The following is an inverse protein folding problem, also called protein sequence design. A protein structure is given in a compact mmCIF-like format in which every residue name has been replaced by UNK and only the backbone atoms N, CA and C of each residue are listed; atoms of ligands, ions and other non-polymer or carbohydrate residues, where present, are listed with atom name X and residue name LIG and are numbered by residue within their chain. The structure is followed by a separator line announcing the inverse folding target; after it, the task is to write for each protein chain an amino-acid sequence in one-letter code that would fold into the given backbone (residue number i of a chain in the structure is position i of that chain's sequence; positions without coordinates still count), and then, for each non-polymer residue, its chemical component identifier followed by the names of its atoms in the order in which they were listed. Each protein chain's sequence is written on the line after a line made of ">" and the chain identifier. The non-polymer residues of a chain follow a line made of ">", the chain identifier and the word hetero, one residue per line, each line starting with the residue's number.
data_IF_021842357076
#
_entry.id   IF_021842357076
#
_cell.length_a   1.000
_cell.length_b   1.000
_cell.length_c   1.000
_cell.angle_alpha   90.00
_cell.angle_beta   90.00
_cell.angle_gamma   90.00
#
_symmetry.space_group_name_H-M   'P 1'
#
loop_
_entity.id
_entity.type
_entity.pdbx_description
1 polymer ?
#
# COMPACT_ATOMS: atom_id res chain seq x y z
N UNK A 1 12.04 5.89 17.98
CA UNK A 1 10.56 5.03 18.01
C UNK A 1 10.08 5.08 16.20
N UNK A 2 10.02 3.77 15.88
CA UNK A 2 9.44 3.90 14.49
C UNK A 2 7.99 3.75 14.41
N UNK A 3 7.64 5.71 13.65
CA UNK A 3 6.45 5.96 13.79
C UNK A 3 5.76 4.88 12.77
N UNK A 4 4.49 4.28 13.03
CA UNK A 4 3.44 3.62 12.10
C UNK A 4 2.51 4.99 11.62
N UNK A 5 2.91 4.91 10.12
CA UNK A 5 2.58 5.79 9.36
C UNK A 5 1.46 5.18 8.06
N UNK A 6 0.19 5.54 8.06
CA UNK A 6 -0.74 5.18 6.81
C UNK A 6 -0.24 5.13 5.71
N UNK A 7 -0.33 4.57 4.76
CA UNK A 7 -0.08 4.11 3.48
C UNK A 7 -1.67 5.08 3.10
N UNK A 8 -1.59 6.09 2.87
CA UNK A 8 -2.37 7.20 2.74
C UNK A 8 -2.86 6.94 1.13
N UNK A 9 -1.50 6.39 0.09
CA UNK A 9 -1.77 6.53 -1.15
C UNK A 9 -2.19 4.89 -1.74
N UNK A 10 -1.97 4.22 -1.05
CA UNK A 10 -2.74 2.54 -1.09
C UNK A 10 -4.14 2.70 -0.87
N UNK A 11 -4.49 3.28 0.11
CA UNK A 11 -5.97 3.84 0.62
C UNK A 11 -6.74 4.66 -0.57
N UNK A 12 -6.09 5.52 -1.31
CA UNK A 12 -6.56 6.91 -2.29
C UNK A 12 -7.08 5.46 -3.67
N UNK A 13 -5.90 5.01 -3.92
CA UNK A 13 -5.67 4.31 -5.21
C UNK A 13 -6.92 3.14 -4.83
N UNK A 14 -6.92 2.35 -4.18
CA UNK A 14 -8.10 1.46 -3.74
C UNK A 14 -9.54 1.80 -3.94
N UNK A 15 -10.00 3.41 -3.43
CA UNK A 15 -10.98 3.58 -3.15
C UNK A 15 -11.70 4.12 -4.32
N UNK A 16 -10.68 4.61 -5.05
CA UNK A 16 -10.81 5.35 -6.10
C UNK A 16 -11.04 3.95 -7.48
N UNK A 17 -10.52 3.43 -7.17
CA UNK A 17 -11.05 1.83 -7.78
C UNK A 17 -11.97 1.35 -7.61
N UNK A 18 -12.89 1.94 -6.85
CA UNK A 18 -13.48 1.21 -6.04
C UNK A 18 -14.23 0.12 -5.38
N UNK A 19 -12.67 -0.44 -4.92
CA UNK A 19 -12.38 -1.82 -3.64
C UNK A 19 -12.55 -1.74 -2.83
N UNK A 20 -13.30 -2.77 -1.89
CA UNK A 20 -12.82 -3.08 -0.55
C UNK A 20 -11.41 -3.68 -0.25
N UNK A 21 -10.74 -3.76 0.44
CA UNK A 21 -10.16 -4.37 0.88
C UNK A 21 -9.46 -5.62 0.44
N UNK A 22 -10.82 -6.51 0.84
CA UNK A 22 -11.04 -8.07 0.91
C UNK A 22 -10.83 -8.08 -0.96
N UNK A 23 -11.65 -7.04 -1.71
CA UNK A 23 -11.55 -7.18 -3.22
C UNK A 23 -9.89 -7.13 -3.87
N UNK A 24 -9.35 -6.04 -3.18
CA UNK A 24 -8.08 -5.61 -3.48
C UNK A 24 -6.81 -6.90 -3.58
N UNK A 25 -7.15 -7.54 -1.92
CA UNK A 25 -6.57 -8.80 -1.72
C UNK A 25 -6.59 -9.61 -2.30
N UNK A 26 -7.94 -10.15 -3.36
CA UNK A 26 -7.99 -11.29 -3.86
C UNK A 26 -7.63 -10.80 -4.98
N UNK A 27 -7.79 -9.64 -5.87
CA UNK A 27 -7.05 -9.37 -7.30
C UNK A 27 -5.37 -9.14 -7.30
N UNK A 28 -4.65 -9.38 -5.76
CA UNK A 28 -3.41 -9.65 -5.73
C UNK A 28 -2.87 -10.73 -5.52
N UNK A 29 -3.54 -11.36 -4.88
CA UNK A 29 -3.18 -12.85 -3.94
C UNK A 29 -2.75 -12.54 -2.96
N UNK A 30 -3.43 -12.23 -2.36
CA UNK A 30 -2.93 -12.03 -0.70
C UNK A 30 -4.60 -11.79 0.39
N UNK A 31 -4.08 -11.98 1.62
CA UNK A 31 -5.58 -12.07 3.03
C UNK A 31 -5.57 -10.32 2.74
N UNK A 32 -6.91 -10.27 3.38
CA UNK A 32 -7.55 -8.88 3.42
C UNK A 32 -6.98 -8.73 4.73
N UNK A 33 -6.44 -9.66 5.77
CA UNK A 33 -5.65 -9.05 7.02
C UNK A 33 -4.64 -8.34 6.53
N UNK A 34 -4.17 -8.98 5.65
CA UNK A 34 -2.41 -8.02 5.10
C UNK A 34 -2.45 -6.89 4.28
N UNK A 35 -3.64 -6.75 3.53
CA UNK A 35 -4.21 -5.26 2.80
C UNK A 35 -4.38 -4.11 4.20
N UNK A 36 -4.77 -4.87 4.98
CA UNK A 36 -5.22 -3.79 6.32
C UNK A 36 -3.98 -3.30 7.01
N UNK A 37 -3.13 -4.12 7.08
CA UNK A 37 -2.00 -3.70 7.68
C UNK A 37 -1.03 -3.46 7.29
N UNK A 38 -1.02 -3.21 5.77
CA UNK A 38 -0.46 -2.29 5.26
C UNK A 38 -1.06 -1.15 5.11
N UNK A 39 -2.02 -0.89 4.39
CA UNK A 39 -2.96 0.41 4.66
C UNK A 39 -2.28 1.35 6.20
N UNK A 40 -2.58 0.39 7.00
CA UNK A 40 -2.44 1.44 8.70
C UNK A 40 -0.74 1.17 8.91
N UNK A 41 -0.28 0.99 8.03
CA UNK A 41 1.32 1.14 8.15
C UNK A 41 2.07 0.74 9.47
N UNK A 42 0.81 -1.07 9.59
CA UNK A 42 1.39 -1.89 10.89
C UNK A 42 2.53 -2.35 10.26
N UNK A 43 2.16 -2.93 8.88
CA UNK A 43 3.31 -4.23 8.01
C UNK A 43 3.92 -3.22 7.11
N UNK A 44 5.22 -3.46 6.71
CA UNK A 44 5.96 -3.20 5.70
C UNK A 44 5.90 -4.76 4.46
N UNK A 45 5.02 -3.96 3.37
CA UNK A 45 4.98 -5.50 2.53
C UNK A 45 6.13 -5.69 1.95
N UNK A 46 6.96 -7.19 2.02
CA UNK A 46 8.04 -7.65 1.23
C UNK A 46 7.65 -7.28 -0.70
N UNK A 47 9.49 -7.19 -0.93
CA UNK A 47 9.33 -7.20 -2.56
C UNK A 47 8.08 -7.08 -3.29
N UNK A 48 7.77 -8.53 -3.43
CA UNK A 48 6.93 -9.12 -4.01
C UNK A 48 5.61 -8.61 -4.38
N UNK A 49 5.11 -8.34 -3.25
CA UNK A 49 3.64 -7.38 -2.58
C UNK A 49 3.87 -5.98 -3.35
N UNK A 50 5.28 -5.60 -2.97
CA UNK A 50 5.44 -4.37 -3.41
C UNK A 50 4.99 -3.41 -4.36
N UNK A 51 5.30 -4.48 -5.46
CA UNK A 51 5.14 -4.78 -7.09
C UNK A 51 4.32 -5.04 -7.53
N UNK A 52 3.67 -6.13 -7.13
CA UNK A 52 2.29 -6.38 -7.31
C UNK A 52 1.01 -5.22 -6.98
N UNK A 53 1.39 -4.73 -6.13
CA UNK A 53 0.70 -3.50 -5.65
C UNK A 53 0.28 -2.21 -6.70
N UNK A 54 1.73 -2.25 -6.60
CA UNK A 54 2.14 -0.98 -7.83
C UNK A 54 1.76 -1.28 -9.23
N UNK A 55 1.95 -2.38 -9.65
CA UNK A 55 1.88 -2.89 -11.12
C UNK A 55 0.04 -3.25 -11.12
N UNK A 56 -0.80 -3.82 -10.22
CA UNK A 56 -2.22 -3.53 -10.11
C UNK A 56 -2.43 -1.85 -10.51
N UNK A 57 -1.99 -1.11 -9.86
CA UNK A 57 -2.36 0.35 -9.39
C UNK A 57 -1.96 1.13 -10.76
N UNK A 58 -1.08 0.55 -11.66
CA UNK A 58 0.12 1.25 -12.79
C UNK A 58 0.54 2.66 -12.32
N UNK A 59 1.33 2.54 -10.91
CA UNK A 59 2.41 3.16 -10.18
C UNK A 59 3.60 2.51 -10.41
N UNK A 60 4.40 3.68 -9.77
CA UNK A 60 5.87 3.22 -9.45
C UNK A 60 5.84 2.60 -7.64
N UNK A 61 6.37 1.62 -7.55
CA UNK A 61 6.72 1.30 -6.10
C UNK A 61 7.53 2.68 -5.11
N UNK A 62 8.22 3.24 -5.81
CA UNK A 62 8.34 4.45 -5.23
C UNK A 62 7.38 5.45 -4.99
N UNK A 63 6.15 6.02 -5.45
CA UNK A 63 5.65 6.15 -5.42
C UNK A 63 3.94 5.94 -4.21
N UNK A 64 4.53 4.37 -4.44
CA UNK A 64 3.25 3.63 -3.35
C UNK A 64 3.65 3.52 -2.45
N UNK A 65 5.18 3.77 -1.65
CA UNK A 65 5.56 3.22 -0.42
C UNK A 65 6.95 3.95 0.22
N UNK A 66 7.41 4.86 -0.66
CA UNK A 66 8.91 5.77 -0.31
C UNK A 66 9.02 6.95 -0.20
N UNK A 67 7.83 8.22 -0.78
CA UNK A 67 7.78 9.17 -0.31
C UNK A 67 7.66 9.89 0.54
N UNK A 68 6.92 9.50 1.72
CA UNK A 68 6.62 10.00 2.62
C UNK A 68 8.31 9.73 3.84
N UNK A 69 9.27 9.12 2.90
CA UNK A 69 10.57 9.87 3.22
C UNK A 69 11.38 10.53 3.19
N UNK A 70 10.33 11.16 1.87
CA UNK A 70 10.89 12.59 1.27
C UNK A 70 10.70 13.57 1.84
N UNK A 71 9.00 13.77 2.51
CA UNK A 71 8.48 14.56 3.08
C UNK A 71 8.51 15.42 4.53
N UNK A 72 9.04 14.10 5.06
CA UNK A 72 9.67 14.36 6.34
C UNK A 72 11.31 14.73 6.40
N UNK A 73 11.58 15.54 4.98
CA UNK A 73 13.34 16.03 5.25
C UNK A 73 13.23 16.97 4.78
N UNK A 74 12.14 17.93 4.77
CA UNK A 74 11.80 19.51 3.82
C UNK A 74 11.99 19.91 4.54
#
# INVERSE_FOLDING_TARGET
>A
MSQIVPNQRLVSLRKAAQLTQEQLALKIGVTQSMIAHIESGTKDPGKDNKLKLAAFFGVTVEYLFYEVYYDVKS
#
